data_IF_343285019991
#
_entry.id   IF_343285019991
#
_cell.length_a   1.000
_cell.length_b   1.000
_cell.length_c   1.000
_cell.angle_alpha   90.00
_cell.angle_beta   90.00
_cell.angle_gamma   90.00
#
_symmetry.space_group_name_H-M   'P 1'
#
loop_
_entity.id
_entity.type
_entity.pdbx_description
1 polymer ?
#
# COMPACT_ATOMS: atom_id res chain seq x y z
N UNK A 1 -8.64 -30.52 5.37
CA UNK A 1 -8.44 -31.97 4.79
C UNK A 1 -9.34 -32.21 3.48
N UNK A 2 -8.97 -32.00 2.19
CA UNK A 2 -9.35 -31.95 1.33
C UNK A 2 -9.16 -33.65 0.50
N UNK A 3 -10.77 -33.72 0.61
CA UNK A 3 -11.03 -34.82 -0.16
C UNK A 3 -10.74 -35.25 -1.53
N UNK A 4 -9.34 -35.74 -2.07
CA UNK A 4 -9.16 -35.92 -3.18
C UNK A 4 -9.95 -36.67 -4.02
N UNK A 5 -11.14 -36.40 -4.80
CA UNK A 5 -11.76 -37.52 -5.32
C UNK A 5 -10.93 -37.63 -7.14
N UNK A 6 -10.53 -38.99 -6.80
CA UNK A 6 -9.72 -39.39 -7.61
C UNK A 6 -10.30 -39.45 -9.13
N UNK A 7 -10.60 -38.64 -9.68
CA UNK A 7 -11.09 -38.97 -10.73
C UNK A 7 -10.16 -39.74 -12.07
N UNK A 8 -10.77 -41.09 -12.34
CA UNK A 8 -9.72 -41.94 -13.07
C UNK A 8 -9.82 -41.47 -14.43
N UNK A 9 -8.57 -41.64 -15.38
CA UNK A 9 -8.58 -41.17 -16.66
C UNK A 9 -8.77 -42.80 -16.71
N UNK A 10 -9.21 -42.89 -18.60
CA UNK A 10 -9.99 -43.80 -18.95
C UNK A 10 -9.25 -44.06 -20.53
N UNK A 11 -9.02 -45.01 -21.06
CA UNK A 11 -8.25 -45.05 -22.96
C UNK A 11 -9.94 -45.48 -23.61
N UNK A 12 -10.47 -45.15 -24.39
CA UNK A 12 -11.44 -45.16 -25.19
C UNK A 12 -11.37 -45.02 -26.62
N UNK A 13 -11.80 -45.91 -27.85
CA UNK A 13 -11.53 -45.90 -29.11
C UNK A 13 -12.59 -45.07 -29.99
N UNK A 14 -12.29 -44.71 -30.90
CA UNK A 14 -13.55 -43.80 -31.50
C UNK A 14 -13.15 -44.35 -33.11
N UNK A 15 -14.32 -44.88 -34.00
CA UNK A 15 -13.75 -44.82 -35.53
C UNK A 15 -14.34 -43.27 -35.72
N UNK A 16 -13.30 -42.95 -36.94
CA UNK A 16 -13.64 -42.29 -37.42
C UNK A 16 -13.38 -42.18 -38.77
N UNK A 17 -13.74 -42.42 -39.90
CA UNK A 17 -13.93 -42.17 -41.45
C UNK A 17 -13.38 -43.50 -41.64
N UNK A 18 -13.76 -44.92 -40.30
CA UNK A 18 -13.20 -46.02 -40.83
C UNK A 18 -11.93 -46.41 -39.98
N UNK A 19 -11.52 -45.16 -39.59
CA UNK A 19 -9.84 -45.97 -38.75
C UNK A 19 -10.21 -45.46 -37.02
N UNK A 20 -9.55 -46.52 -36.46
CA UNK A 20 -10.01 -46.37 -35.22
C UNK A 20 -8.67 -45.41 -34.57
N UNK A 21 -9.12 -44.10 -33.84
CA UNK A 21 -9.11 -43.66 -32.72
C UNK A 21 -8.89 -43.43 -31.41
N UNK A 22 -8.12 -43.05 -30.92
CA UNK A 22 -7.63 -43.36 -29.13
C UNK A 22 -8.09 -41.96 -28.68
N UNK A 23 -8.46 -41.77 -27.37
CA UNK A 23 -8.62 -40.72 -26.10
C UNK A 23 -8.68 -41.03 -25.27
N UNK A 24 -8.02 -40.37 -23.85
CA UNK A 24 -7.92 -40.35 -22.97
C UNK A 24 -9.04 -39.59 -22.40
N UNK A 25 -9.85 -39.96 -21.28
CA UNK A 25 -10.94 -39.32 -21.15
C UNK A 25 -11.20 -39.40 -19.55
N UNK A 26 -11.23 -38.08 -19.33
CA UNK A 26 -11.86 -37.89 -17.64
C UNK A 26 -13.58 -37.88 -17.59
N UNK A 27 -14.27 -38.42 -16.88
CA UNK A 27 -15.40 -39.00 -16.56
C UNK A 27 -16.28 -38.35 -15.17
N UNK A 28 -16.88 -37.23 -15.32
CA UNK A 28 -17.34 -36.47 -13.97
C UNK A 28 -19.19 -36.86 -14.07
N UNK A 29 -19.60 -36.05 -13.06
CA UNK A 29 -21.21 -36.34 -13.37
C UNK A 29 -21.87 -34.92 -13.78
N UNK A 30 -22.27 -34.62 -14.62
CA UNK A 30 -22.94 -32.76 -15.00
C UNK A 30 -24.43 -32.92 -14.78
N UNK A 31 -24.85 -32.23 -13.89
CA UNK A 31 -26.41 -32.46 -13.83
C UNK A 31 -26.79 -34.15 -13.07
N UNK A 32 -25.72 -34.72 -12.46
CA UNK A 32 -25.72 -36.08 -12.00
C UNK A 32 -26.22 -37.41 -13.08
N UNK A 33 -25.76 -36.55 -14.26
CA UNK A 33 -25.88 -38.15 -15.34
C UNK A 33 -23.92 -37.98 -15.47
N UNK A 34 -23.27 -39.33 -15.62
CA UNK A 34 -22.20 -39.46 -16.40
C UNK A 34 -21.63 -38.89 -17.23
N UNK A 35 -20.81 -37.93 -17.88
CA UNK A 35 -20.29 -37.37 -18.89
C UNK A 35 -19.01 -37.04 -18.71
N UNK A 36 -18.35 -37.30 -20.32
CA UNK A 36 -16.77 -36.87 -20.48
C UNK A 36 -16.26 -35.41 -20.29
N UNK A 37 -16.00 -34.88 -18.90
CA UNK A 37 -15.92 -33.72 -18.73
C UNK A 37 -14.30 -33.40 -19.27
N UNK A 38 -13.41 -33.91 -19.52
CA UNK A 38 -12.01 -33.72 -20.22
C UNK A 38 -11.57 -34.97 -21.51
N UNK A 39 -11.73 -34.58 -22.56
CA UNK A 39 -11.33 -36.00 -23.50
C UNK A 39 -9.63 -35.15 -23.93
N UNK A 40 -8.85 -35.66 -23.85
CA UNK A 40 -7.11 -35.27 -25.19
C UNK A 40 -7.20 -36.83 -25.77
N UNK A 41 -7.10 -36.17 -26.99
CA UNK A 41 -6.56 -37.10 -28.58
C UNK A 41 -5.11 -37.29 -28.52
N UNK A 42 -5.34 -38.89 -28.36
CA UNK A 42 -4.12 -39.79 -28.58
C UNK A 42 -3.42 -40.21 -29.87
N UNK A 43 -4.45 -40.04 -30.87
CA UNK A 43 -4.06 -40.40 -32.33
C UNK A 43 -4.13 -41.86 -32.43
N UNK A 44 -3.76 -42.30 -33.75
CA UNK A 44 -4.04 -44.17 -34.41
C UNK A 44 -3.27 -44.96 -32.85
N UNK A 45 -3.52 -46.17 -32.91
CA UNK A 45 -3.13 -46.97 -31.54
C UNK A 45 -1.28 -46.97 -32.23
N UNK A 46 -1.00 -47.04 -33.48
CA UNK A 46 0.88 -46.75 -34.07
C UNK A 46 1.40 -45.54 -33.48
N UNK A 47 0.66 -44.48 -33.22
CA UNK A 47 0.91 -43.60 -32.78
C UNK A 47 1.56 -43.42 -31.27
N UNK A 48 0.48 -44.09 -30.82
CA UNK A 48 0.32 -44.38 -29.56
C UNK A 48 2.22 -45.22 -29.03
N UNK A 49 2.17 -46.31 -29.26
CA UNK A 49 3.18 -46.98 -29.79
C UNK A 49 4.42 -46.08 -30.06
N UNK A 50 4.46 -45.87 -31.28
CA UNK A 50 5.38 -45.05 -31.35
C UNK A 50 5.79 -43.57 -30.42
N UNK A 51 4.79 -43.12 -29.88
CA UNK A 51 5.14 -42.09 -28.27
C UNK A 51 5.78 -42.60 -27.11
N UNK A 52 5.14 -43.96 -26.88
CA UNK A 52 5.52 -44.78 -25.97
C UNK A 52 7.00 -44.85 -26.47
N UNK A 53 7.53 -45.96 -27.65
CA UNK A 53 9.00 -46.08 -27.90
C UNK A 53 9.96 -44.75 -27.83
N UNK A 54 9.54 -43.45 -28.32
CA UNK A 54 10.00 -42.11 -28.09
C UNK A 54 10.07 -41.76 -26.97
N UNK A 55 9.31 -41.97 -26.04
CA UNK A 55 9.24 -41.95 -24.90
C UNK A 55 10.05 -42.85 -23.75
N UNK A 56 10.43 -43.86 -24.80
CA UNK A 56 11.45 -44.84 -24.02
C UNK A 56 12.68 -44.03 -24.16
N UNK A 57 13.13 -43.54 -25.55
CA UNK A 57 13.90 -42.99 -25.79
C UNK A 57 14.74 -41.83 -26.03
N UNK A 58 13.66 -41.27 -24.99
CA UNK A 58 14.47 -39.83 -24.32
C UNK A 58 14.58 -39.33 -23.49
N UNK A 59 16.52 -39.21 -23.32
CA UNK A 59 16.55 -38.42 -22.16
C UNK A 59 16.56 -37.27 -21.50
N UNK A 60 14.80 -37.11 -22.05
CA UNK A 60 14.64 -36.05 -21.54
C UNK A 60 13.32 -35.56 -20.96
N UNK A 61 13.32 -36.29 -19.58
CA UNK A 61 11.66 -35.94 -18.67
C UNK A 61 11.87 -34.37 -18.66
N UNK A 62 10.76 -34.00 -19.26
CA UNK A 62 10.09 -32.77 -19.32
C UNK A 62 9.15 -32.49 -17.63
N UNK A 63 10.65 -31.90 -17.01
CA UNK A 63 10.08 -31.79 -15.80
C UNK A 63 10.04 -30.03 -15.96
N UNK A 64 8.64 -29.55 -15.20
CA UNK A 64 8.17 -28.89 -14.72
C UNK A 64 7.64 -28.14 -13.06
N UNK A 65 8.70 -27.95 -13.25
CA UNK A 65 8.34 -27.45 -11.44
C UNK A 65 7.73 -26.26 -11.21
N UNK A 66 7.08 -26.62 -10.36
CA UNK A 66 6.29 -25.41 -9.32
C UNK A 66 6.37 -25.01 -8.54
N UNK A 67 6.39 -23.73 -7.68
CA UNK A 67 6.62 -23.01 -6.48
C UNK A 67 5.28 -23.78 -5.90
N UNK A 68 6.07 -24.37 -4.63
CA UNK A 68 4.43 -24.92 -3.25
C UNK A 68 4.54 -24.08 -2.46
N UNK A 69 6.00 -23.97 -1.97
CA UNK A 69 5.98 -23.63 -0.21
C UNK A 69 5.04 -22.33 -0.26
N UNK A 70 5.51 -21.70 -1.11
CA UNK A 70 4.35 -20.30 -0.40
C UNK A 70 3.38 -20.44 -0.49
N UNK A 71 2.98 -20.96 -1.35
CA UNK A 71 1.45 -21.75 -2.17
C UNK A 71 0.62 -22.66 -0.62
N UNK A 72 1.43 -23.66 -0.27
CA UNK A 72 1.18 -23.90 0.94
C UNK A 72 1.08 -23.57 2.70
N UNK A 73 1.58 -22.27 2.40
CA UNK A 73 2.15 -21.55 3.83
C UNK A 73 1.02 -20.58 3.58
N UNK A 74 0.00 -20.19 2.80
CA UNK A 74 -0.41 -19.21 2.69
C UNK A 74 -2.02 -20.30 2.41
N UNK A 75 -2.35 -21.19 1.97
CA UNK A 75 -3.29 -22.12 2.50
C UNK A 75 -3.65 -22.60 4.03
N UNK A 76 -2.40 -22.81 4.30
CA UNK A 76 -2.23 -23.02 6.14
C UNK A 76 -2.77 -21.83 7.00
N UNK A 77 -1.98 -21.10 6.37
CA UNK A 77 -2.65 -19.49 7.17
C UNK A 77 -3.95 -19.44 6.81
N UNK A 78 -4.55 -19.71 5.98
CA UNK A 78 -6.12 -19.47 5.47
C UNK A 78 -6.76 -20.63 6.25
N UNK A 79 -6.43 -21.43 6.62
CA UNK A 79 -6.91 -22.86 7.52
C UNK A 79 -6.72 -22.60 8.96
N UNK A 80 -5.78 -21.80 9.28
CA UNK A 80 -5.22 -21.19 10.86
C UNK A 80 -5.94 -20.44 11.15
N UNK A 81 -6.52 -19.60 10.28
CA UNK A 81 -7.46 -18.33 10.18
C UNK A 81 -8.77 -18.05 10.18
N UNK A 82 -9.40 -19.56 9.25
CA UNK A 82 -10.31 -19.54 8.68
C UNK A 82 -11.61 -18.77 7.51
N UNK A 83 -10.40 -18.07 7.11
CA UNK A 83 -10.45 -16.46 6.47
C UNK A 83 -11.66 -17.11 5.26
N UNK A 84 -11.59 -17.96 4.17
CA UNK A 84 -12.50 -18.06 3.45
C UNK A 84 -13.99 -18.78 3.90
N UNK A 85 -13.63 -19.01 4.57
CA UNK A 85 -15.65 -19.22 5.96
C UNK A 85 -15.69 -18.16 6.69
N UNK A 86 -14.89 -17.35 7.20
CA UNK A 86 -15.39 -15.74 7.91
C UNK A 86 -15.73 -14.83 6.35
N UNK A 87 -15.17 -14.90 5.18
CA UNK A 87 -15.65 -13.93 4.39
C UNK A 87 -17.23 -14.81 3.84
N UNK A 88 -17.16 -16.25 3.75
CA UNK A 88 -18.37 -16.86 3.24
C UNK A 88 -18.98 -16.55 4.23
N UNK A 89 -19.77 -16.46 5.75
CA UNK A 89 -19.99 -16.32 6.45
C UNK A 89 -21.22 -15.06 6.35
N UNK A 90 -20.63 -14.07 5.78
CA UNK A 90 -21.11 -12.68 5.35
C UNK A 90 -21.96 -12.32 4.21
N UNK A 91 -21.25 -13.47 3.33
CA UNK A 91 -22.25 -13.29 1.97
C UNK A 91 -23.27 -14.09 1.47
N UNK A 92 -24.73 -13.18 1.35
CA UNK A 92 -25.82 -13.64 1.28
C UNK A 92 -25.63 -14.19 -0.58
N UNK A 93 -25.40 -15.41 -0.57
CA UNK A 93 -25.17 -15.84 -1.50
C UNK A 93 -25.39 -17.23 -1.83
N UNK A 94 -26.26 -17.84 -2.95
CA UNK A 94 -26.66 -19.43 -2.79
C UNK A 94 -25.43 -20.15 -3.20
N UNK A 95 -25.42 -21.55 -2.33
CA UNK A 95 -24.34 -22.63 -3.40
C UNK A 95 -24.25 -22.63 -4.44
N UNK A 96 -23.03 -22.71 -5.23
CA UNK A 96 -22.71 -23.08 -6.58
C UNK A 96 -21.77 -24.19 -6.84
N UNK A 97 -22.04 -24.91 -7.73
CA UNK A 97 -20.75 -25.45 -8.36
C UNK A 97 -19.95 -24.65 -8.61
N UNK A 98 -18.70 -24.13 -7.67
CA UNK A 98 -18.03 -23.74 -8.24
C UNK A 98 -17.26 -23.05 -7.23
N UNK A 99 -16.43 -21.36 -7.06
CA UNK A 99 -15.81 -21.23 -6.13
C UNK A 99 -16.72 -20.39 -5.51
N UNK A 100 -16.49 -19.89 -4.13
CA UNK A 100 -17.26 -19.25 -3.19
C UNK A 100 -16.35 -17.63 -3.38
N UNK A 101 -16.84 -16.64 -2.89
CA UNK A 101 -16.45 -14.99 -2.90
C UNK A 101 -15.30 -15.30 -1.92
N UNK A 102 -15.12 -15.99 -0.84
CA UNK A 102 -13.73 -16.22 0.25
C UNK A 102 -12.39 -16.73 -0.86
N UNK A 103 -13.05 -18.13 -1.33
CA UNK A 103 -12.08 -18.66 -2.09
C UNK A 103 -12.04 -17.55 -3.12
N UNK A 104 -12.48 -17.06 -4.31
CA UNK A 104 -11.85 -15.68 -4.91
C UNK A 104 -11.32 -14.77 -4.28
N UNK A 105 -11.17 -14.19 -3.15
CA UNK A 105 -10.47 -13.28 -2.11
C UNK A 105 -9.12 -14.40 -2.15
N UNK A 106 -9.50 -15.42 -1.72
CA UNK A 106 -7.95 -15.97 -1.36
C UNK A 106 -7.17 -16.56 -2.26
N UNK A 107 -7.57 -16.34 -3.59
CA UNK A 107 -7.10 -16.75 -4.99
C UNK A 107 -6.37 -15.40 -5.06
N UNK A 108 -7.12 -14.43 -4.63
CA UNK A 108 -6.25 -13.21 -5.02
C UNK A 108 -5.20 -12.62 -4.55
N UNK A 109 -5.41 -13.38 -3.28
CA UNK A 109 -4.43 -12.43 -2.09
C UNK A 109 -2.90 -13.84 -2.79
N UNK A 110 -3.13 -14.86 -2.53
CA UNK A 110 -2.29 -15.88 -3.07
C UNK A 110 -1.68 -15.48 -4.82
N UNK A 111 -2.24 -14.98 -5.41
CA UNK A 111 -1.74 -14.68 -6.92
C UNK A 111 -1.12 -13.40 -6.28
N UNK A 112 -1.34 -12.30 -6.09
CA UNK A 112 -0.91 -11.29 -5.89
C UNK A 112 0.42 -11.35 -4.73
N UNK A 113 0.50 -12.42 -3.89
CA UNK A 113 1.80 -12.52 -3.43
C UNK A 113 3.13 -13.04 -4.01
N UNK A 114 2.62 -13.64 -5.59
CA UNK A 114 3.25 -14.12 -6.22
C UNK A 114 4.30 -12.74 -7.55
N UNK A 115 3.45 -11.91 -7.27
CA UNK A 115 3.79 -10.79 -8.04
C UNK A 115 2.88 -9.62 -8.42
N UNK A 116 3.06 -8.79 -9.58
CA UNK A 116 2.08 -8.26 -10.07
C UNK A 116 1.02 -8.71 -10.95
N UNK A 117 -0.34 -9.19 -10.26
CA UNK A 117 -1.37 -9.66 -10.83
C UNK A 117 -1.95 -9.19 -11.00
N UNK A 118 -2.79 -8.74 -12.34
CA UNK A 118 -4.39 -8.55 -12.18
C UNK A 118 -5.16 -9.46 -12.44
N UNK A 119 -6.39 -9.06 -12.62
CA UNK A 119 -7.42 -9.88 -12.64
C UNK A 119 -7.97 -10.38 -14.17
N UNK A 120 -7.31 -10.21 -14.87
CA UNK A 120 -6.90 -10.33 -16.38
C UNK A 120 -6.08 -11.20 -16.44
N UNK A 121 -4.72 -11.73 -15.73
CA UNK A 121 -3.84 -12.66 -15.44
C UNK A 121 -3.73 -13.40 -14.82
N UNK A 122 -4.73 -13.37 -13.52
CA UNK A 122 -4.99 -14.41 -13.06
C UNK A 122 -5.15 -16.07 -13.10
N UNK A 123 -5.85 -16.14 -14.12
CA UNK A 123 -6.68 -17.26 -15.05
C UNK A 123 -4.93 -18.25 -15.68
N UNK A 124 -3.89 -17.38 -16.29
CA UNK A 124 -3.26 -17.84 -16.65
C UNK A 124 -2.17 -18.18 -15.60
N UNK A 125 -2.29 -17.02 -14.67
CA UNK A 125 -1.60 -17.82 -13.13
C UNK A 125 -1.31 -18.79 -13.16
N UNK A 126 -3.01 -19.07 -12.58
CA UNK A 126 -3.25 -19.79 -12.28
C UNK A 126 -2.80 -21.56 -13.06
N UNK A 127 -3.29 -21.38 -13.94
CA UNK A 127 -2.52 -22.92 -14.97
C UNK A 127 -1.41 -22.99 -14.94
N UNK A 128 -0.52 -21.76 -14.22
CA UNK A 128 0.86 -22.26 -14.61
C UNK A 128 1.06 -22.14 -12.72
N UNK A 129 0.45 -22.68 -12.02
CA UNK A 129 1.11 -22.96 -10.67
C UNK A 129 0.36 -24.15 -10.41
N UNK A 130 0.95 -24.50 -9.06
CA UNK A 130 0.43 -25.83 -8.51
C UNK A 130 -1.09 -25.93 -8.10
N UNK A 131 -1.92 -25.30 -8.19
CA UNK A 131 -3.37 -24.61 -7.72
C UNK A 131 -3.94 -25.42 -8.77
N UNK A 132 -3.30 -25.52 -9.70
CA UNK A 132 -3.75 -26.42 -11.32
C UNK A 132 -3.94 -28.16 -10.78
N UNK A 133 -3.34 -28.07 -10.34
CA UNK A 133 -3.80 -29.86 -9.66
C UNK A 133 -4.68 -29.94 -8.25
N UNK A 134 -4.34 -29.01 -7.20
CA UNK A 134 -5.11 -29.29 -6.42
C UNK A 134 -6.65 -28.50 -6.44
N UNK A 135 -7.21 -27.64 -7.07
CA UNK A 135 -8.49 -27.11 -6.92
C UNK A 135 -8.76 -27.16 -8.57
N UNK A 136 -10.56 -28.03 -8.95
CA UNK A 136 -10.60 -28.15 -9.76
C UNK A 136 -12.85 -27.74 -9.67
N UNK A 137 -12.67 -27.22 -10.71
CA UNK A 137 -14.05 -26.29 -10.78
C UNK A 137 -14.65 -25.91 -12.31
N UNK A 138 -15.79 -26.03 -12.62
CA UNK A 138 -16.31 -26.35 -13.96
C UNK A 138 -16.59 -24.93 -14.81
N UNK A 139 -16.07 -23.73 -14.23
CA UNK A 139 -15.77 -22.13 -14.88
C UNK A 139 -14.49 -21.66 -15.40
N UNK A 140 -14.15 -20.93 -15.80
CA UNK A 140 -12.82 -19.83 -16.40
C UNK A 140 -12.78 -19.43 -15.53
N UNK A 141 -11.81 -18.78 -14.73
CA UNK A 141 -10.95 -17.82 -14.18
C UNK A 141 -11.08 -16.20 -15.05
N UNK A 142 -11.75 -15.77 -14.74
CA UNK A 142 -11.68 -14.16 -15.82
C UNK A 142 -11.78 -12.86 -15.13
N UNK A 143 -11.68 -11.83 -15.28
CA UNK A 143 -11.83 -11.00 -14.58
C UNK A 143 -12.81 -10.33 -14.49
N UNK A 144 -14.02 -10.53 -15.25
CA UNK A 144 -15.70 -10.70 -15.05
C UNK A 144 -16.14 -11.44 -13.78
N UNK A 145 -15.46 -12.36 -13.60
CA UNK A 145 -15.91 -13.48 -12.87
C UNK A 145 -15.03 -13.17 -11.26
N UNK A 146 -14.34 -12.95 -11.28
CA UNK A 146 -13.63 -11.97 -10.38
C UNK A 146 -14.27 -10.52 -10.02
N UNK A 147 -14.87 -9.64 -10.96
CA UNK A 147 -15.40 -8.77 -10.20
C UNK A 147 -17.22 -8.57 -9.88
N UNK A 148 -17.80 -10.20 -10.45
CA UNK A 148 -19.01 -10.70 -10.14
C UNK A 148 -19.08 -11.13 -8.53
N UNK A 149 -17.68 -11.35 -8.09
CA UNK A 149 -17.45 -11.75 -6.81
C UNK A 149 -17.23 -10.78 -5.67
N UNK A 150 -16.85 -9.87 -6.33
CA UNK A 150 -16.15 -8.46 -5.25
C UNK A 150 -17.06 -7.68 -5.26
N UNK A 151 -18.74 -7.91 -6.07
CA UNK A 151 -19.69 -7.30 -5.82
C UNK A 151 -20.42 -7.22 -4.76
N UNK A 152 -20.43 -8.54 -4.52
CA UNK A 152 -20.85 -8.98 -3.08
C UNK A 152 -20.13 -8.31 -0.98
N UNK A 153 -19.09 -7.88 -1.90
CA UNK A 153 -18.42 -7.28 -0.79
C UNK A 153 -18.38 -5.50 -0.85
N UNK A 154 -19.36 -5.08 -0.03
CA UNK A 154 -19.67 -3.87 0.35
C UNK A 154 -18.78 -3.70 1.41
N UNK A 155 -18.68 -1.97 2.05
CA UNK A 155 -18.27 -1.33 2.86
C UNK A 155 -18.27 -2.20 4.49
N UNK A 156 -19.88 -2.68 4.40
CA UNK A 156 -20.76 -3.25 6.21
C UNK A 156 -20.12 -4.55 6.02
N UNK A 157 -19.60 -5.19 4.88
CA UNK A 157 -19.37 -6.42 4.47
C UNK A 157 -17.69 -6.80 4.96
N UNK A 158 -17.35 -5.49 4.58
CA UNK A 158 -15.53 -5.63 4.22
C UNK A 158 -15.47 -5.68 6.18
N UNK A 159 -16.39 -4.54 6.93
CA UNK A 159 -15.89 -4.61 8.50
C UNK A 159 -16.24 -5.57 9.26
N UNK A 160 -17.60 -6.19 8.88
CA UNK A 160 -17.69 -7.91 9.37
C UNK A 160 -16.83 -8.53 9.14
N UNK A 161 -16.21 -9.00 8.11
CA UNK A 161 -15.48 -9.72 7.53
C UNK A 161 -13.87 -9.72 8.76
N UNK A 162 -13.30 -8.19 8.70
CA UNK A 162 -12.20 -7.44 9.73
C UNK A 162 -12.46 -8.25 10.85
N UNK A 163 -13.42 -7.71 11.81
CA UNK A 163 -13.90 -7.87 12.80
C UNK A 163 -13.57 -8.75 13.49
N UNK A 164 -14.64 -9.98 12.53
CA UNK A 164 -14.16 -11.57 12.87
C UNK A 164 -12.86 -12.08 12.38
N UNK A 165 -12.09 -11.44 11.64
CA UNK A 165 -10.63 -12.27 11.48
C UNK A 165 -9.67 -11.11 12.32
N UNK A 166 -9.97 -10.25 13.02
CA UNK A 166 -9.59 -10.00 14.19
C UNK A 166 -9.99 -10.81 16.04
N UNK A 167 -11.01 -10.92 15.97
CA UNK A 167 -11.40 -12.14 17.12
C UNK A 167 -10.27 -13.15 16.72
N UNK A 168 -10.44 -13.48 15.85
CA UNK A 168 -9.09 -14.60 15.81
C UNK A 168 -7.84 -14.50 15.65
N UNK A 169 -7.39 -13.39 15.25
CA UNK A 169 -5.94 -12.82 16.18
C UNK A 169 -5.74 -12.83 17.13
N UNK A 170 -6.80 -12.22 17.65
CA UNK A 170 -7.08 -12.18 19.25
C UNK A 170 -6.36 -13.55 19.87
N UNK A 171 -7.52 -14.00 19.24
CA UNK A 171 -7.86 -15.69 20.31
C UNK A 171 -6.53 -16.41 20.15
N UNK A 172 -5.30 -15.87 18.60
CA UNK A 172 -3.94 -16.49 18.65
C UNK A 172 -2.94 -16.20 19.56
N UNK A 173 -3.49 -14.74 20.00
CA UNK A 173 -2.19 -14.12 20.88
C UNK A 173 -2.11 -12.86 20.34
N UNK A 174 -2.41 -12.29 19.02
CA UNK A 174 -1.95 -11.19 18.63
C UNK A 174 -2.44 -10.00 19.03
N UNK A 175 -3.16 -10.03 19.96
CA UNK A 175 -3.59 -8.70 20.70
C UNK A 175 -2.79 -7.48 20.78
N UNK A 176 -3.55 -6.33 20.25
CA UNK A 176 -1.80 -5.47 19.76
C UNK A 176 -1.62 -4.85 20.91
N UNK A 177 -0.84 -4.50 21.25
CA UNK A 177 0.21 -3.18 22.64
C UNK A 177 0.18 -2.11 22.17
N UNK A 178 0.71 -2.16 20.31
CA UNK A 178 0.82 -0.88 19.89
C UNK A 178 0.26 -0.73 18.30
N UNK A 179 -0.13 0.33 18.25
CA UNK A 179 -0.78 0.41 17.00
C UNK A 179 -0.42 1.74 16.46
N UNK A 180 0.64 1.16 14.67
CA UNK A 180 0.85 2.17 14.08
C UNK A 180 0.06 2.35 13.11
N UNK A 181 -0.21 3.38 13.02
CA UNK A 181 -1.19 4.12 11.99
C UNK A 181 -0.74 4.90 10.53
N UNK A 182 -0.92 4.85 9.91
CA UNK A 182 -0.24 5.27 8.48
C UNK A 182 -0.87 5.19 7.16
N UNK A 183 -0.93 6.37 6.63
CA UNK A 183 -1.88 6.71 5.55
C UNK A 183 -0.95 6.46 4.31
N UNK A 184 -1.57 6.29 3.27
CA UNK A 184 -0.84 6.27 1.60
C UNK A 184 -1.90 6.79 0.63
N UNK A 185 -1.80 6.76 -0.47
CA UNK A 185 -2.22 7.23 -1.69
C UNK A 185 -2.01 6.62 -3.16
N UNK A 186 -3.08 5.94 -4.11
CA UNK A 186 -2.54 5.91 -4.72
C UNK A 186 -3.42 6.30 -6.39
N UNK A 187 -2.75 7.43 -6.96
CA UNK A 187 -3.26 7.11 -8.45
C UNK A 187 -3.62 6.41 -9.19
N UNK A 188 -4.94 6.58 -10.35
CA UNK A 188 -5.21 5.37 -11.16
C UNK A 188 -5.55 6.35 -12.33
N UNK A 189 -5.23 5.77 -13.53
CA UNK A 189 -5.68 6.03 -15.11
C UNK A 189 -7.46 6.49 -15.17
N UNK A 190 -8.21 6.26 -14.17
CA UNK A 190 -9.75 5.62 -14.32
C UNK A 190 -10.05 6.96 -14.77
N UNK A 191 -10.53 7.13 -15.68
CA UNK A 191 -10.98 8.92 -16.27
C UNK A 191 -12.83 8.75 -16.72
N UNK A 192 -13.51 7.49 -16.74
CA UNK A 192 -14.90 7.30 -16.87
C UNK A 192 -15.53 6.70 -15.91
N UNK A 193 -15.80 7.79 -14.98
CA UNK A 193 -16.50 7.75 -13.40
C UNK A 193 -17.22 8.97 -13.73
N UNK A 194 -18.49 8.58 -13.13
CA UNK A 194 -19.51 9.56 -13.14
C UNK A 194 -19.32 10.45 -11.97
N UNK A 195 -19.74 11.72 -11.80
CA UNK A 195 -19.70 12.67 -10.29
C UNK A 195 -20.14 12.20 -9.22
N UNK A 196 -20.72 11.07 -9.44
CA UNK A 196 -21.20 9.56 -8.03
C UNK A 196 -20.30 8.93 -8.04
N UNK A 197 -18.83 8.95 -7.87
CA UNK A 197 -17.94 8.21 -7.47
C UNK A 197 -17.58 8.75 -5.93
N UNK A 198 -18.12 8.05 -4.97
CA UNK A 198 -17.41 7.94 -3.91
C UNK A 198 -16.26 8.38 -3.45
N UNK A 199 -15.35 7.68 -4.18
CA UNK A 199 -13.88 7.31 -3.55
C UNK A 199 -12.85 8.62 -4.99
N UNK A 200 -13.33 8.61 -6.32
CA UNK A 200 -12.49 8.86 -7.28
C UNK A 200 -12.53 10.19 -7.20
N UNK A 201 -11.16 10.99 -6.67
CA UNK A 201 -11.13 12.12 -6.51
C UNK A 201 -9.87 12.96 -7.05
N UNK A 202 -9.54 13.75 -7.08
CA UNK A 202 -8.58 14.45 -7.50
C UNK A 202 -7.77 15.31 -6.50
N UNK A 203 -6.81 14.56 -6.03
CA UNK A 203 -5.83 15.54 -4.71
C UNK A 203 -4.59 15.56 -4.99
N UNK A 204 -3.48 15.83 -3.50
CA UNK A 204 -2.61 15.75 -3.13
C UNK A 204 -1.88 14.19 -3.51
N UNK A 205 -1.63 13.80 -4.19
CA UNK A 205 -0.63 12.72 -4.83
C UNK A 205 1.00 13.00 -3.97
N UNK A 206 1.30 11.51 -3.15
CA UNK A 206 2.90 11.58 -3.01
C UNK A 206 3.43 11.47 -4.11
N UNK A 207 3.03 11.18 -5.17
CA UNK A 207 3.98 11.06 -6.69
C UNK A 207 3.74 12.23 -7.63
N UNK A 208 3.25 13.67 -6.97
CA UNK A 208 2.86 14.59 -7.30
C UNK A 208 1.81 14.50 -8.90
N UNK A 209 0.96 13.63 -9.09
CA UNK A 209 0.26 13.42 -9.96
C UNK A 209 -1.44 14.11 -9.77
N UNK A 210 -1.01 15.25 -9.53
CA UNK A 210 -2.54 15.85 -9.39
C UNK A 210 -3.39 15.85 -10.29
N UNK A 211 -3.18 15.71 -11.58
CA UNK A 211 -4.11 15.86 -12.84
C UNK A 211 -4.62 14.22 -12.55
N UNK A 212 -4.51 13.22 -11.94
CA UNK A 212 -5.25 12.02 -11.66
C UNK A 212 -6.40 12.11 -10.27
N UNK A 213 -7.05 11.18 -10.74
CA UNK A 213 -7.99 10.64 -9.40
C UNK A 213 -6.83 10.02 -8.92
N UNK A 214 -7.13 9.73 -7.57
CA UNK A 214 -6.35 8.78 -6.22
C UNK A 214 -7.59 7.86 -5.48
N UNK A 215 -7.31 7.08 -5.47
CA UNK A 215 -7.87 6.46 -3.41
C UNK A 215 -6.62 6.75 -2.47
N UNK A 216 -7.39 6.63 -0.93
CA UNK A 216 -6.69 6.71 -0.22
C UNK A 216 -6.64 5.83 0.81
N UNK A 217 -6.00 5.05 1.33
CA UNK A 217 -5.87 4.19 2.39
C UNK A 217 -5.53 4.54 3.79
N UNK A 218 -6.04 4.39 4.68
CA UNK A 218 -5.53 4.54 6.24
C UNK A 218 -5.49 3.22 6.60
N UNK A 219 -4.18 2.65 7.10
CA UNK A 219 -3.87 1.46 7.84
C UNK A 219 -3.11 1.96 9.37
N UNK A 220 -3.90 0.67 10.16
CA UNK A 220 -3.71 0.95 11.25
C UNK A 220 -2.89 -0.75 11.71
N UNK A 221 -1.65 -1.27 11.66
CA UNK A 221 -1.29 -2.89 11.83
C UNK A 221 -0.27 -2.41 13.44
N UNK A 222 -0.24 -3.64 14.53
CA UNK A 222 0.17 -4.09 14.93
C UNK A 222 1.43 -4.05 15.52
N UNK A 223 2.37 -4.37 16.16
CA UNK A 223 3.81 -4.23 16.99
C UNK A 223 4.38 -5.58 15.65
N UNK A 224 3.70 -6.87 15.54
CA UNK A 224 4.23 -7.30 14.64
C UNK A 224 4.23 -7.46 13.02
N UNK A 225 3.49 -6.27 13.23
CA UNK A 225 3.22 -5.62 11.09
C UNK A 225 1.94 -6.54 10.81
N UNK A 226 1.14 -7.05 11.68
CA UNK A 226 -0.29 -7.65 11.17
C UNK A 226 -1.29 -6.56 11.29
N UNK A 227 -2.20 -6.25 9.76
CA UNK A 227 -2.88 -4.70 9.33
C UNK A 227 -4.20 -5.42 10.96
N UNK A 228 -4.71 -4.62 11.58
CA UNK A 228 -5.84 -4.73 12.16
C UNK A 228 -7.08 -3.91 11.96
N UNK A 229 -6.40 -2.80 11.08
CA UNK A 229 -8.07 -1.95 10.85
C UNK A 229 -7.13 -1.42 9.60
N UNK A 230 -8.36 -1.68 8.35
CA UNK A 230 -8.26 -0.42 7.09
C UNK A 230 -9.27 0.48 7.11
N UNK A 231 -8.94 1.89 6.34
CA UNK A 231 -9.96 2.61 5.90
C UNK A 231 -10.02 3.05 5.04
N UNK A 232 -10.96 3.01 3.46
CA UNK A 232 -10.51 3.58 1.63
C UNK A 232 -11.32 4.65 2.33
N UNK A 233 -10.54 5.58 1.58
CA UNK A 233 -11.31 6.94 1.60
C UNK A 233 -10.68 8.23 0.32
N UNK A 234 -11.95 8.79 0.13
CA UNK A 234 -11.91 9.62 -1.10
C UNK A 234 -10.78 10.55 -1.50
N UNK A 235 -10.24 10.52 -2.53
CA UNK A 235 -8.75 11.54 -2.94
C UNK A 235 -8.38 13.14 -2.61
N UNK A 236 -9.55 13.58 -2.54
CA UNK A 236 -9.85 14.91 -2.12
C UNK A 236 -9.59 15.09 -0.48
N UNK A 237 -10.14 14.19 0.48
CA UNK A 237 -10.18 14.35 2.00
C UNK A 237 -8.27 14.52 2.36
N UNK A 238 -8.03 15.28 3.63
CA UNK A 238 -7.18 15.35 3.44
C UNK A 238 -6.86 14.35 4.84
N UNK A 239 -5.65 13.21 5.19
CA UNK A 239 -4.96 12.66 5.71
C UNK A 239 -5.38 13.01 7.23
N UNK A 240 -4.86 14.33 7.87
CA UNK A 240 -5.25 14.50 9.24
C UNK A 240 -6.70 14.41 9.67
N UNK A 241 -8.05 15.19 8.33
CA UNK A 241 -9.37 14.93 8.27
C UNK A 241 -9.44 13.20 8.76
N UNK A 242 -9.35 12.29 7.98
CA UNK A 242 -9.91 11.08 8.29
C UNK A 242 -9.10 10.46 9.54
N UNK A 243 -7.84 10.86 10.08
CA UNK A 243 -7.54 9.99 11.02
C UNK A 243 -8.29 10.00 12.74
N UNK A 244 -9.36 11.44 12.40
CA UNK A 244 -10.32 11.40 13.81
C UNK A 244 -11.10 10.03 13.27
N UNK A 245 -11.56 9.74 12.47
CA UNK A 245 -12.16 8.84 12.06
C UNK A 245 -11.45 7.44 11.90
N UNK A 246 -10.55 7.15 11.43
CA UNK A 246 -9.86 5.81 11.50
C UNK A 246 -9.32 5.84 13.25
N UNK A 247 -9.43 6.98 14.27
CA UNK A 247 -9.01 6.76 15.96
C UNK A 247 -10.45 6.25 15.82
N UNK A 248 -11.28 7.01 16.31
CA UNK A 248 -12.58 5.93 16.38
C UNK A 248 -13.58 5.03 15.92
N UNK A 249 -12.64 4.48 14.80
CA UNK A 249 -12.94 2.89 14.38
C UNK A 249 -12.30 1.81 15.31
N UNK A 250 -11.17 2.78 15.63
CA UNK A 250 -9.83 2.00 16.56
C UNK A 250 -10.57 1.66 17.86
N UNK A 251 -10.99 2.53 18.51
CA UNK A 251 -11.47 2.34 19.30
C UNK A 251 -12.82 1.97 19.55
N UNK A 252 -13.78 2.04 18.67
CA UNK A 252 -15.06 1.19 18.55
C UNK A 252 -14.84 -0.45 18.04
N UNK A 253 -13.41 -0.81 17.35
CA UNK A 253 -13.42 -2.33 17.17
C UNK A 253 -12.49 -2.85 18.88
N UNK A 254 -11.57 -2.28 19.56
CA UNK A 254 -10.78 -2.61 20.62
C UNK A 254 -11.93 -2.72 21.64
N UNK A 255 -13.08 -1.85 21.75
CA UNK A 255 -14.15 -2.11 22.72
C UNK A 255 -15.07 -3.26 22.16
N UNK A 256 -15.32 -3.88 20.88
CA UNK A 256 -15.74 -4.80 20.92
C UNK A 256 -15.45 -6.00 20.87
N UNK A 257 -13.98 -6.09 20.73
CA UNK A 257 -13.16 -7.13 21.10
C UNK A 257 -12.73 -7.18 22.63
N UNK A 258 -13.57 -6.68 23.25
CA UNK A 258 -13.00 -6.34 24.73
C UNK A 258 -11.35 -5.96 25.29
N UNK A 259 -11.08 -5.09 24.56
CA UNK A 259 -9.55 -4.80 24.92
C UNK A 259 -9.65 -3.42 25.42
N UNK A 260 -9.13 -3.04 26.47
CA UNK A 260 -8.76 -2.17 27.49
C UNK A 260 -7.82 -1.10 26.10
N UNK A 261 -8.55 0.00 25.70
CA UNK A 261 -7.82 0.81 24.85
C UNK A 261 -7.02 2.02 25.51
N UNK A 262 -6.84 2.02 26.87
CA UNK A 262 -6.26 2.80 27.79
C UNK A 262 -4.68 2.41 28.14
N UNK A 263 -4.71 0.95 27.89
CA UNK A 263 -3.42 0.23 28.01
C UNK A 263 -2.93 0.25 26.61
N UNK A 264 -3.31 0.75 25.49
CA UNK A 264 -2.87 0.75 24.36
C UNK A 264 -1.76 1.73 24.00
N UNK A 265 -1.04 2.00 23.25
CA UNK A 265 -0.01 3.27 22.54
C UNK A 265 -0.54 3.18 21.08
N UNK A 266 -0.71 4.27 20.41
CA UNK A 266 -1.02 4.66 18.82
C UNK A 266 0.21 5.34 19.08
N UNK A 267 0.35 5.04 17.61
CA UNK A 267 1.64 5.76 16.95
C UNK A 267 1.54 6.06 15.76
N UNK A 268 1.92 7.21 15.26
CA UNK A 268 1.55 8.06 13.65
C UNK A 268 2.37 9.26 13.47
N UNK A 269 2.85 9.86 12.25
CA UNK A 269 3.22 10.86 11.82
C UNK A 269 2.13 12.23 12.09
N UNK A 270 3.34 13.25 12.19
CA UNK A 270 3.13 14.42 12.45
C UNK A 270 2.22 15.20 11.28
N UNK A 271 1.87 14.43 10.55
CA UNK A 271 1.24 15.08 9.25
C UNK A 271 -0.59 15.31 10.24
N UNK A 272 -0.78 14.29 10.99
CA UNK A 272 -2.44 13.78 11.57
C UNK A 272 -2.17 14.79 12.86
N UNK A 273 -0.96 15.69 13.58
CA UNK A 273 -0.86 16.34 14.48
C UNK A 273 -1.91 17.77 14.25
N UNK A 274 -3.36 17.21 15.00
CA UNK A 274 -4.17 18.68 15.36
C UNK A 274 -4.31 18.79 16.66
N UNK A 275 -4.72 20.13 17.11
CA UNK A 275 -5.25 20.08 18.85
C UNK A 275 -6.36 18.80 18.68
N UNK A 276 -7.22 18.99 17.91
CA UNK A 276 -8.40 17.94 18.17
C UNK A 276 -8.15 16.60 18.00
N UNK A 277 -7.26 16.00 17.33
CA UNK A 277 -6.80 14.61 17.18
C UNK A 277 -5.79 14.21 18.27
N UNK A 278 -4.90 15.32 19.21
CA UNK A 278 -4.23 15.18 20.14
C UNK A 278 -5.11 14.74 21.32
N UNK A 279 -5.89 15.83 21.66
CA UNK A 279 -7.20 15.61 22.62
C UNK A 279 -7.68 14.75 22.27
N UNK A 280 -8.52 14.22 21.26
CA UNK A 280 -9.31 13.21 20.91
C UNK A 280 -8.26 11.39 21.58
N UNK A 281 -6.75 11.40 21.30
CA UNK A 281 -6.47 9.84 21.04
C UNK A 281 -6.08 9.88 23.09
N UNK A 282 -5.45 10.76 23.57
CA UNK A 282 -5.01 11.79 24.64
C UNK A 282 -6.07 11.14 25.70
N UNK A 283 -7.62 10.94 25.29
CA UNK A 283 -8.61 11.22 26.44
C UNK A 283 -8.99 8.88 26.43
N UNK A 284 -8.51 8.85 25.29
CA UNK A 284 -8.98 7.03 25.51
C UNK A 284 -7.49 5.90 25.39
N UNK A 285 -6.29 6.85 24.85
CA UNK A 285 -5.32 5.75 25.09
C UNK A 285 -4.02 6.48 25.19
N UNK A 286 -2.56 5.81 25.15
CA UNK A 286 -1.22 6.82 24.97
C UNK A 286 -1.32 6.61 24.03
N UNK A 287 -0.28 7.82 23.57
CA UNK A 287 0.14 7.92 21.80
C UNK A 287 2.01 8.16 21.75
N UNK A 288 2.53 7.95 20.97
CA UNK A 288 3.74 8.18 20.26
C UNK A 288 4.19 9.27 19.09
N UNK A 289 4.35 10.56 19.14
CA UNK A 289 4.03 10.75 17.76
C UNK A 289 5.56 12.05 17.58
N UNK A 290 6.04 12.33 16.37
CA UNK A 290 6.32 13.34 16.28
C UNK A 290 6.45 14.52 16.00
N UNK A 291 6.80 15.83 16.79
CA UNK A 291 6.37 17.19 16.67
C UNK A 291 7.20 17.93 15.31
N UNK A 292 6.49 19.18 14.90
CA UNK A 292 7.16 19.85 13.96
C UNK A 292 8.13 20.35 14.47
N UNK A 293 9.30 20.79 13.91
CA UNK A 293 10.29 21.69 14.73
C UNK A 293 10.28 23.16 15.05
N UNK A 294 9.47 23.61 14.26
CA UNK A 294 8.80 25.22 14.41
C UNK A 294 7.71 24.98 15.61
N UNK A 295 7.02 23.81 16.00
CA UNK A 295 6.41 23.77 17.57
C UNK A 295 7.82 23.79 18.82
N UNK A 296 8.80 23.67 18.42
CA UNK A 296 9.71 23.08 19.51
C UNK A 296 11.06 23.89 19.34
N UNK A 297 11.24 25.24 18.71
CA UNK A 297 12.30 25.89 18.25
C UNK A 297 13.30 25.94 19.26
N UNK A 298 12.95 25.91 20.58
CA UNK A 298 13.54 26.11 21.59
C UNK A 298 14.52 24.68 22.46
N UNK A 299 13.96 23.69 21.79
CA UNK A 299 14.40 22.45 21.71
C UNK A 299 15.84 22.58 20.94
N UNK A 300 15.90 22.42 19.96
CA UNK A 300 16.84 22.56 18.56
C UNK A 300 18.03 23.34 19.13
N UNK A 301 18.40 24.45 19.97
CA UNK A 301 19.40 25.10 20.62
C UNK A 301 19.75 24.07 21.72
N UNK A 302 19.25 22.64 22.22
CA UNK A 302 19.74 22.47 23.43
C UNK A 302 21.31 21.26 22.71
N UNK A 303 22.49 21.79 23.57
CA UNK A 303 23.77 21.50 23.44
C UNK A 303 23.61 19.65 23.88
N UNK A 304 24.48 19.54 22.57
CA UNK A 304 24.74 17.84 22.47
C UNK A 304 25.12 16.85 23.53
N UNK A 305 26.15 17.92 24.04
CA UNK A 305 26.76 17.45 25.69
C UNK A 305 26.07 16.88 26.67
N UNK A 306 24.19 17.40 26.25
CA UNK A 306 23.39 17.06 27.09
C UNK A 306 22.75 15.98 26.70
N UNK A 307 23.16 15.42 25.53
CA UNK A 307 22.24 14.51 25.15
C UNK A 307 23.23 12.52 25.41
N UNK A 308 22.20 12.27 25.35
CA UNK A 308 22.72 10.67 25.85
C UNK A 308 22.51 9.18 25.03
N UNK A 309 23.46 8.06 24.86
CA UNK A 309 23.34 7.34 23.78
C UNK A 309 21.99 6.67 23.75
N UNK A 310 21.54 6.68 22.77
CA UNK A 310 20.05 5.51 23.10
C UNK A 310 20.19 4.16 22.47
N UNK A 311 20.57 3.98 21.39
CA UNK A 311 20.47 3.19 20.57
C UNK A 311 21.55 3.12 19.34
N UNK A 312 22.01 2.08 18.39
CA UNK A 312 22.36 1.91 17.34
C UNK A 312 21.22 1.27 16.28
N UNK A 313 20.96 2.12 15.31
CA UNK A 313 20.08 2.14 14.00
C UNK A 313 20.59 0.53 13.50
N UNK A 314 19.45 0.02 12.45
CA UNK A 314 20.00 -1.01 11.35
C UNK A 314 20.90 -0.63 10.75
N UNK A 315 20.96 0.57 9.98
CA UNK A 315 22.19 1.18 9.22
C UNK A 315 23.35 1.38 10.03
N UNK A 316 23.47 1.23 10.90
CA UNK A 316 24.85 1.32 11.77
C UNK A 316 25.14 2.81 12.81
N UNK A 317 24.55 3.59 12.59
CA UNK A 317 24.11 5.07 13.11
C UNK A 317 23.94 4.56 14.38
N UNK A 318 24.79 5.31 15.10
CA UNK A 318 24.55 5.86 16.54
C UNK A 318 23.41 6.90 16.64
N UNK A 319 22.65 6.60 17.52
CA UNK A 319 21.41 7.81 17.99
C UNK A 319 21.29 8.17 19.12
N UNK A 320 21.69 9.09 19.45
CA UNK A 320 21.85 10.37 20.97
C UNK A 320 20.61 10.64 21.01
N UNK A 321 20.00 10.62 22.21
CA UNK A 321 18.50 11.78 23.04
C UNK A 321 19.12 12.36 24.36
N UNK A 322 17.94 13.20 23.82
CA UNK A 322 17.74 14.27 25.02
C UNK A 322 16.43 13.94 25.37
N UNK A 323 16.00 13.42 26.55
CA UNK A 323 14.43 13.64 27.24
C UNK A 323 14.36 14.78 28.08
N UNK A 324 13.34 15.11 27.68
CA UNK A 324 12.74 16.51 28.51
C UNK A 324 11.23 16.71 28.99
N UNK A 325 10.28 17.40 29.09
CA UNK A 325 9.17 18.21 28.88
C UNK A 325 8.79 18.96 27.92
N UNK A 326 7.93 19.24 27.22
CA UNK A 326 7.60 20.13 26.68
C UNK A 326 6.07 20.26 26.29
N UNK A 327 5.27 21.52 26.13
CA UNK A 327 4.30 21.89 26.23
C UNK A 327 3.78 21.54 24.42
N UNK A 328 3.03 20.73 23.84
CA UNK A 328 2.07 20.81 22.78
C UNK A 328 0.99 20.59 22.61
N UNK A 329 0.22 22.10 22.18
CA UNK A 329 -1.33 22.34 22.48
C UNK A 329 -1.90 22.17 23.24
N UNK A 330 -1.25 23.25 24.42
CA UNK A 330 -1.63 23.48 25.46
C UNK A 330 -1.33 22.23 26.45
N UNK A 331 -1.10 21.47 26.17
CA UNK A 331 -0.90 20.03 27.13
C UNK A 331 1.17 19.36 27.33
N UNK A 332 1.47 19.22 28.20
CA UNK A 332 2.89 18.80 28.78
C UNK A 332 3.22 17.59 28.58
N UNK A 333 4.08 17.00 27.18
CA UNK A 333 4.02 15.90 26.98
C UNK A 333 5.74 15.41 27.50
N UNK A 334 6.17 14.50 27.50
CA UNK A 334 6.98 13.73 27.36
C UNK A 334 7.81 13.86 25.96
N UNK A 335 8.82 14.59 25.82
CA UNK A 335 9.72 14.90 24.72
C UNK A 335 11.22 14.50 24.68
N UNK A 336 11.34 13.59 23.30
CA UNK A 336 12.54 13.00 22.97
C UNK A 336 13.53 13.52 22.36
N UNK A 337 14.41 14.27 22.47
CA UNK A 337 15.24 15.61 21.01
C UNK A 337 16.03 13.98 20.77
N UNK A 338 16.09 13.77 19.11
CA UNK A 338 17.12 12.89 18.55
C UNK A 338 17.88 13.21 17.79
N UNK A 339 19.35 13.13 17.92
CA UNK A 339 20.18 13.55 17.31
C UNK A 339 21.03 12.34 16.10
N UNK A 340 21.05 12.49 15.16
CA UNK A 340 22.01 11.33 14.34
C UNK A 340 22.71 12.30 13.28
N UNK A 341 24.07 11.87 13.65
CA UNK A 341 25.02 12.52 12.84
C UNK A 341 25.37 12.72 11.40
N UNK A 342 24.51 10.95 10.67
CA UNK A 342 24.36 10.76 9.56
C UNK A 342 23.31 11.76 9.36
N UNK A 343 22.01 11.41 9.60
CA UNK A 343 21.29 12.67 9.29
C UNK A 343 21.48 14.02 8.95
N UNK A 344 22.54 14.58 9.98
CA UNK A 344 22.66 15.91 10.06
C UNK A 344 24.04 16.38 9.07
N UNK A 345 24.85 15.35 8.95
CA UNK A 345 25.52 15.90 7.37
C UNK A 345 25.10 15.88 6.36
N UNK A 346 24.12 15.28 6.08
CA UNK A 346 23.38 14.69 4.77
C UNK A 346 22.42 16.22 5.08
N UNK A 347 21.76 16.77 5.91
CA UNK A 347 20.68 17.84 6.04
C UNK A 347 21.41 18.87 5.91
N UNK A 348 23.33 19.13 6.20
CA UNK A 348 23.90 19.97 6.06
C UNK A 348 24.59 20.45 4.98
N UNK A 349 24.89 19.17 4.20
CA UNK A 349 25.14 19.16 2.43
C UNK A 349 24.16 19.68 1.55
N UNK A 350 22.85 19.22 2.13
CA UNK A 350 21.96 19.56 1.13
C UNK A 350 21.38 21.17 1.78
N UNK A 351 21.56 21.96 2.42
CA UNK A 351 21.45 22.96 3.08
C UNK A 351 22.51 23.78 1.95
N UNK A 352 24.02 23.78 2.64
CA UNK A 352 25.04 23.86 1.85
C UNK A 352 24.77 24.06 0.12
N UNK A 353 24.08 22.95 -0.44
CA UNK A 353 24.30 22.75 -2.07
C UNK A 353 22.98 23.80 -2.31
N UNK A 354 21.56 23.82 -1.54
CA UNK A 354 20.92 24.61 -1.78
C UNK A 354 20.75 26.39 -1.77
N UNK A 355 22.08 26.60 -0.97
CA UNK A 355 22.26 28.17 -0.70
C UNK A 355 22.91 28.10 -1.53
N UNK A 356 24.04 27.47 -2.33
CA UNK A 356 25.01 28.07 -3.05
C UNK A 356 23.91 28.00 -4.72
N UNK A 357 23.05 26.95 -4.74
CA UNK A 357 22.33 27.40 -5.88
C UNK A 357 21.53 28.79 -5.67
N UNK A 358 21.16 28.94 -5.01
CA UNK A 358 20.11 30.00 -4.26
C UNK A 358 21.43 31.02 -4.89
N UNK A 359 22.39 31.46 -4.16
CA UNK A 359 22.90 32.26 -4.08
C UNK A 359 23.75 32.80 -5.89
N UNK A 360 24.05 31.54 -6.67
CA UNK A 360 24.45 31.59 -7.98
C UNK A 360 23.30 32.13 -8.69
N UNK A 361 21.67 31.65 -8.51
CA UNK A 361 20.57 32.57 -9.27
C UNK A 361 19.82 33.99 -8.81
N UNK A 362 20.31 34.32 -7.40
CA UNK A 362 20.51 35.45 -7.61
C UNK A 362 21.33 36.16 -8.39
N UNK A 363 22.52 36.25 -8.22
CA UNK A 363 23.69 36.77 -8.94
C UNK A 363 23.20 36.74 -10.59
N UNK A 364 22.81 35.99 -10.84
CA UNK A 364 22.73 35.74 -11.98
C UNK A 364 21.44 36.60 -12.12
N UNK A 365 20.37 37.02 -11.20
CA UNK A 365 19.50 38.13 -11.76
C UNK A 365 20.01 39.45 -11.33
N UNK A 366 20.72 39.40 -10.33
CA UNK A 366 21.39 40.75 -10.59
C UNK A 366 22.04 41.34 -11.68
N UNK A 367 23.26 40.23 -12.05
CA UNK A 367 23.51 40.45 -13.60
C UNK A 367 22.61 40.99 -14.46
N UNK A 368 21.72 40.17 -14.92
CA UNK A 368 20.33 40.77 -15.54
C UNK A 368 19.89 41.83 -15.47
N UNK A 369 19.80 42.21 -14.03
CA UNK A 369 19.06 43.60 -13.95
C UNK A 369 19.94 44.74 -14.06
N UNK A 370 20.95 44.30 -14.07
CA UNK A 370 22.39 45.51 -13.95
C UNK A 370 22.54 45.42 -15.28
N UNK A 371 22.41 44.61 -16.21
CA UNK A 371 22.41 44.74 -17.97
C UNK A 371 21.40 45.84 -18.69
N UNK A 372 21.91 46.83 -19.57
CA UNK A 372 21.20 47.68 -20.04
C UNK A 372 20.31 46.91 -21.08
N UNK A 373 20.65 45.60 -21.62
CA UNK A 373 20.01 45.04 -22.29
C UNK A 373 18.78 44.22 -22.11
N UNK A 374 17.53 44.27 -22.60
CA UNK A 374 16.43 43.43 -22.47
C UNK A 374 15.34 44.58 -22.21
N UNK A 375 13.85 43.98 -21.67
CA UNK A 375 12.76 44.86 -21.53
C UNK A 375 12.78 45.74 -20.41
N UNK A 376 12.27 46.67 -19.68
CA UNK A 376 11.99 47.28 -18.50
C UNK A 376 11.71 45.99 -18.07
N UNK A 377 11.33 46.00 -16.41
CA UNK A 377 10.96 45.44 -15.08
C UNK A 377 10.35 46.28 -14.15
N UNK A 378 8.84 45.60 -14.02
CA UNK A 378 8.21 45.90 -12.70
C UNK A 378 8.95 45.72 -11.59
N UNK A 379 8.96 46.55 -9.83
CA UNK A 379 9.17 45.99 -9.33
C UNK A 379 8.48 44.36 -8.51
N UNK A 380 7.30 44.32 -8.77
CA UNK A 380 6.61 43.16 -8.49
C UNK A 380 7.13 41.66 -9.48
N UNK A 381 7.37 42.09 -10.85
CA UNK A 381 8.04 40.90 -11.46
C UNK A 381 9.46 40.59 -10.97
N UNK A 382 10.39 41.38 -10.06
CA UNK A 382 11.66 40.98 -9.91
C UNK A 382 11.13 40.06 -8.24
N UNK A 383 10.33 40.82 -7.80
CA UNK A 383 9.54 40.43 -6.50
C UNK A 383 9.18 38.77 -6.48
N UNK A 384 8.66 38.27 -7.30
CA UNK A 384 7.81 36.90 -7.85
C UNK A 384 9.24 36.14 -8.36
N UNK A 385 9.76 36.94 -9.09
CA UNK A 385 11.61 36.28 -9.61
C UNK A 385 12.29 35.69 -8.50
N UNK A 386 12.34 36.75 -7.74
CA UNK A 386 13.12 36.26 -6.53
C UNK A 386 12.49 35.50 -5.21
N UNK A 387 11.00 35.33 -5.35
CA UNK A 387 10.08 34.82 -4.29
C UNK A 387 10.28 32.92 -4.67
N UNK A 388 10.67 33.06 -6.30
CA UNK A 388 10.81 31.31 -6.78
C UNK A 388 11.85 30.96 -6.80
N UNK A 389 12.77 31.38 -6.87
CA UNK A 389 14.95 31.92 -6.93
C UNK A 389 14.33 31.26 -5.35
N UNK A 390 14.32 32.03 -4.50
CA UNK A 390 14.58 31.41 -2.62
C UNK A 390 13.36 30.41 -2.65
N UNK A 391 13.88 29.25 -2.37
CA UNK A 391 12.64 28.28 -1.91
C UNK A 391 12.19 28.69 -0.73
N UNK A 392 10.57 28.09 -0.35
CA UNK A 392 10.04 28.50 0.49
C UNK A 392 10.62 28.13 2.00
N UNK A 393 11.28 27.06 2.11
CA UNK A 393 11.32 26.43 3.44
C UNK A 393 12.43 27.80 3.77
N UNK A 394 13.38 28.01 2.85
CA UNK A 394 14.02 29.37 3.39
C UNK A 394 14.21 31.07 3.24
N UNK A 395 12.66 31.47 3.13
CA UNK A 395 12.24 32.42 2.97
C UNK A 395 12.13 32.85 4.38
N UNK A 396 12.46 32.59 5.52
CA UNK A 396 12.68 33.56 7.11
C UNK A 396 13.51 33.25 7.27
N UNK A 397 14.86 32.95 6.43
CA UNK A 397 16.40 32.83 6.59
C UNK A 397 16.83 34.30 5.46
N UNK A 398 16.39 34.03 4.35
CA UNK A 398 17.23 34.42 3.20
C UNK A 398 16.46 36.17 3.57
N UNK A 399 17.01 37.35 3.73
CA UNK A 399 16.59 38.52 3.91
C UNK A 399 17.11 39.21 2.50
N UNK A 400 16.16 40.15 1.89
CA UNK A 400 16.53 41.09 0.73
C UNK A 400 15.56 42.18 0.91
N UNK A 401 16.44 43.00 -0.24
CA UNK A 401 15.69 44.61 -0.45
C UNK A 401 15.43 44.35 -1.64
N UNK A 402 14.45 44.93 -2.74
CA UNK A 402 14.39 45.78 -3.75
C UNK A 402 14.27 46.86 -3.61
N UNK A 403 15.30 47.84 -4.32
CA UNK A 403 15.53 48.94 -4.40
C UNK A 403 15.03 49.83 -5.99
N UNK A 404 14.04 50.64 -6.04
CA UNK A 404 13.02 50.96 -7.16
C UNK A 404 14.16 51.53 -8.21
N UNK A 405 13.89 51.46 -9.56
CA UNK A 405 14.78 52.22 -10.71
C UNK A 405 14.56 53.57 -10.64
N UNK A 406 15.96 54.09 -10.55
CA UNK A 406 16.51 55.47 -10.34
C UNK A 406 15.99 55.83 -11.93
N UNK A 407 15.25 57.11 -12.26
CA UNK A 407 14.39 57.58 -13.67
C UNK A 407 15.48 57.58 -14.42
N UNK A 408 17.26 57.35 -14.00
CA UNK A 408 17.77 56.95 -15.33
C UNK A 408 17.77 55.17 -15.66
N UNK A 409 17.22 54.92 -15.14
CA UNK A 409 17.45 52.72 -14.98
C UNK A 409 16.04 52.85 -15.36
N UNK A 410 16.38 51.44 -16.31
CA UNK A 410 15.48 50.62 -17.01
C UNK A 410 14.78 49.33 -15.92
N UNK A 411 15.13 49.26 -15.18
CA UNK A 411 15.34 48.47 -14.05
C UNK A 411 15.51 48.53 -12.57
N UNK A 412 15.05 47.68 -11.80
CA UNK A 412 14.71 47.49 -10.10
C UNK A 412 16.28 46.80 -10.17
N UNK A 413 17.18 47.06 -8.68
CA UNK A 413 17.98 46.64 -8.36
C UNK A 413 17.46 45.94 -7.40
N UNK A 414 17.89 44.36 -6.75
CA UNK A 414 17.98 43.85 -5.41
C UNK A 414 18.87 43.67 -4.49
N UNK A 415 19.28 43.63 -3.60
CA UNK A 415 20.55 43.54 -2.37
C UNK A 415 20.30 42.46 -1.65
N UNK A 416 20.91 40.81 -1.06
CA UNK A 416 20.67 40.24 -0.17
C UNK A 416 21.21 40.77 0.83
N UNK A 417 20.63 40.43 2.11
CA UNK A 417 20.94 41.39 3.22
C UNK A 417 21.99 40.17 4.15
N UNK A 418 21.14 39.16 3.84
CA UNK A 418 21.98 37.98 4.93
C UNK A 418 21.37 36.50 4.10
#
# INVERSE_FOLDING_TARGET
MYCLLRFMTTIIKKILNGNPYFYAVKSGRVNGKPRIVSQVYLGTADNIVEMKKQCESLPYIKMKSFEYGKLAALFHVNEELGFVDIVNKHIAKKSIDGLSVGEYLLLDIVGKSHGVLSENGIGEWFKKSALSFMLDFPHKLNCQNFLNQMSYIDSDTMKNIEDDLCRVLVEKGFTPSILFVDESNWFTYATNYNDESELLHKGYNKKHRKDKNQICVALAANENNIPFIHETYPGNVHDSEEFSGIVEKIINRLTELNICSEDLVLVFDKGNNSKDNIEKVTSKMSFVGSAKANQAEELLDVPLSKYEYLYKNAKGNKIYGYRTKHQFYGTEFTTVITYNEGTYKLQKRTYESNKSKIIENLENLQRRLESNKGKARSRSSVENEVADIILKKYRSVVKYEIIDARESQKKPQFEVLD
#
